data_IF_721916913555
#
_entry.id   IF_721916913555
#
_cell.length_a   1.000
_cell.length_b   1.000
_cell.length_c   1.000
_cell.angle_alpha   90.00
_cell.angle_beta   90.00
_cell.angle_gamma   90.00
#
_symmetry.space_group_name_H-M   'P 1'
#
loop_
_entity.id
_entity.type
_entity.pdbx_description
1 polymer ?
#
# COMPACT_ATOMS: atom_id res chain seq x y z
N UNK A 1 -19.56 15.46 4.05
CA UNK A 1 -20.33 14.85 4.30
C UNK A 1 -21.30 14.17 3.81
N UNK A 2 -22.37 13.33 3.82
CA UNK A 2 -23.55 12.92 3.33
C UNK A 2 -23.01 11.56 2.66
N UNK A 3 -23.75 10.49 3.42
CA UNK A 3 -23.86 9.17 2.11
C UNK A 3 -24.53 7.97 2.84
N UNK A 4 -24.54 8.12 4.34
CA UNK A 4 -25.54 7.17 5.08
C UNK A 4 -26.94 7.16 5.25
N UNK A 5 -27.86 8.57 4.25
CA UNK A 5 -28.80 8.59 4.39
C UNK A 5 -29.11 7.96 3.06
N UNK A 6 -28.38 7.55 1.96
CA UNK A 6 -29.14 7.02 0.83
C UNK A 6 -29.11 5.66 1.19
N UNK A 7 -28.67 4.75 1.64
CA UNK A 7 -28.20 3.44 2.50
C UNK A 7 -29.60 2.90 3.51
N UNK A 8 -29.79 3.87 4.10
CA UNK A 8 -31.18 4.16 4.83
C UNK A 8 -32.28 4.18 3.72
N UNK A 9 -32.40 5.11 2.82
CA UNK A 9 -34.08 5.19 1.88
C UNK A 9 -34.27 3.44 1.34
N UNK A 10 -35.02 3.19 1.68
CA UNK A 10 -35.59 1.73 1.28
C UNK A 10 -36.47 1.90 -0.01
N UNK A 11 -36.42 3.32 -0.77
CA UNK A 11 -37.32 3.69 -1.82
C UNK A 11 -36.63 3.77 -3.32
N UNK A 12 -35.03 3.84 -2.75
CA UNK A 12 -34.07 3.22 -3.93
C UNK A 12 -33.69 1.45 -4.62
N UNK A 13 -33.98 1.24 -5.40
CA UNK A 13 -33.11 0.17 -5.58
C UNK A 13 -31.14 0.48 -5.51
N UNK A 14 -30.42 -0.72 -5.23
CA UNK A 14 -29.13 -0.86 -5.37
C UNK A 14 -28.44 -0.43 -6.27
N UNK A 15 -29.01 -0.51 -7.30
CA UNK A 15 -28.99 -0.57 -8.61
C UNK A 15 -28.94 1.35 -8.96
N UNK A 16 -29.85 2.02 -8.72
CA UNK A 16 -29.96 3.35 -8.65
C UNK A 16 -28.99 4.11 -7.54
N UNK A 17 -29.07 3.07 -6.93
CA UNK A 17 -27.82 4.00 -5.58
C UNK A 17 -26.79 3.85 -6.35
N UNK A 18 -25.93 2.73 -6.53
CA UNK A 18 -24.71 2.93 -7.08
C UNK A 18 -24.21 3.45 -8.86
N UNK A 19 -25.81 3.74 -9.32
CA UNK A 19 -25.88 5.25 -10.61
C UNK A 19 -25.36 6.49 -9.55
N UNK A 20 -25.96 6.54 -8.66
CA UNK A 20 -26.36 8.00 -8.54
C UNK A 20 -24.56 8.24 -7.40
N UNK A 21 -24.29 7.33 -7.06
CA UNK A 21 -22.98 7.62 -6.26
C UNK A 21 -21.45 7.10 -6.76
N UNK A 22 -22.04 6.48 -8.13
CA UNK A 22 -20.91 6.50 -9.06
C UNK A 22 -20.46 4.97 -8.88
N UNK A 23 -20.67 3.81 -8.36
CA UNK A 23 -19.92 2.94 -7.37
C UNK A 23 -20.46 1.58 -8.36
N UNK A 24 -19.60 0.26 -8.51
CA UNK A 24 -20.39 -0.98 -8.38
C UNK A 24 -21.98 -1.37 -7.49
N UNK A 25 -22.33 -2.26 -8.02
CA UNK A 25 -23.45 -2.63 -7.70
C UNK A 25 -23.01 -2.94 -6.01
N UNK A 26 -22.04 -4.24 -6.34
CA UNK A 26 -21.54 -5.40 -5.52
C UNK A 26 -20.83 -4.40 -4.48
N UNK A 27 -20.72 -3.62 -4.41
CA UNK A 27 -20.14 -2.23 -3.27
C UNK A 27 -20.88 -1.77 -2.59
N UNK A 28 -22.37 -1.07 -3.50
CA UNK A 28 -23.77 -1.30 -2.59
C UNK A 28 -24.23 -2.03 -1.42
N UNK A 29 -24.40 -3.16 -2.43
CA UNK A 29 -24.88 -4.37 -1.63
C UNK A 29 -23.76 -4.95 -0.17
N UNK A 30 -22.77 -4.87 -0.41
CA UNK A 30 -21.48 -5.53 0.63
C UNK A 30 -22.15 -4.49 1.64
N UNK A 31 -22.05 -3.00 1.36
CA UNK A 31 -21.86 -1.77 2.76
C UNK A 31 -23.46 -1.97 2.98
N UNK A 32 -24.08 -2.47 2.27
CA UNK A 32 -25.79 -2.63 3.19
C UNK A 32 -25.67 -3.82 4.23
N UNK A 33 -25.01 -4.58 3.96
CA UNK A 33 -24.67 -6.10 4.59
C UNK A 33 -24.44 -5.95 5.71
N UNK A 34 -23.35 -4.79 5.63
CA UNK A 34 -22.78 -4.41 6.80
C UNK A 34 -23.45 -3.56 7.90
N UNK A 35 -24.13 -2.82 7.53
CA UNK A 35 -24.83 -1.96 8.17
C UNK A 35 -26.01 -2.36 8.44
N UNK A 36 -26.72 -3.32 8.43
CA UNK A 36 -27.69 -4.33 8.67
C UNK A 36 -27.06 -5.39 9.82
N UNK A 37 -25.71 -6.17 9.76
CA UNK A 37 -24.99 -6.50 11.14
C UNK A 37 -24.74 -5.72 11.86
N UNK A 38 -24.12 -4.43 11.31
CA UNK A 38 -23.22 -3.50 13.27
C UNK A 38 -23.47 -2.64 12.89
N UNK A 39 -25.04 -1.65 12.48
CA UNK A 39 -25.36 -0.45 12.26
C UNK A 39 -24.50 0.53 11.82
N UNK A 40 -23.15 0.48 11.72
CA UNK A 40 -21.78 1.10 12.00
C UNK A 40 -21.28 1.13 10.04
N UNK A 41 -20.70 2.10 9.72
CA UNK A 41 -19.96 1.91 8.27
C UNK A 41 -18.39 1.63 9.75
N UNK A 42 -18.06 0.17 9.31
CA UNK A 42 -16.39 -0.39 9.93
C UNK A 42 -15.70 0.12 8.85
N UNK A 43 -14.33 0.64 9.65
CA UNK A 43 -13.16 1.18 8.83
C UNK A 43 -12.55 0.13 9.48
N UNK A 44 -12.34 -0.83 9.40
CA UNK A 44 -11.49 -2.01 9.28
C UNK A 44 -9.84 -1.58 8.63
N UNK A 45 -8.84 -1.05 9.62
CA UNK A 45 -7.50 -0.81 8.98
C UNK A 45 -6.94 -2.31 8.08
N UNK A 46 -6.83 -1.87 7.12
CA UNK A 46 -5.98 -3.61 6.42
C UNK A 46 -4.28 -4.02 7.58
N UNK A 47 -4.73 -4.89 7.76
CA UNK A 47 -3.19 -5.38 8.12
C UNK A 47 -2.32 -5.59 7.20
N UNK A 48 -1.27 -4.81 7.65
CA UNK A 48 -0.09 -4.49 6.71
C UNK A 48 0.48 -5.69 6.09
N UNK A 49 1.41 -5.35 5.24
CA UNK A 49 2.48 -6.79 5.23
C UNK A 49 3.89 -7.09 6.62
N UNK A 50 3.25 -8.60 7.11
CA UNK A 50 4.17 -8.84 7.97
C UNK A 50 5.65 -7.98 7.78
N UNK A 51 5.95 -7.78 8.69
CA UNK A 51 7.45 -7.47 8.74
C UNK A 51 8.61 -8.45 8.23
N UNK A 52 9.15 -8.65 7.73
CA UNK A 52 10.49 -9.39 7.25
C UNK A 52 10.96 -10.50 8.00
N UNK A 53 11.25 -9.52 8.84
CA UNK A 53 11.97 -9.97 10.36
C UNK A 53 11.34 -10.29 11.89
N UNK A 54 11.63 -11.06 12.49
CA UNK A 54 10.85 -11.62 13.80
C UNK A 54 11.16 -10.43 14.51
N UNK A 55 10.64 -10.31 15.57
CA UNK A 55 11.03 -9.82 17.00
C UNK A 55 12.41 -10.11 17.72
N UNK A 56 12.66 -11.42 17.52
CA UNK A 56 13.61 -11.78 17.70
C UNK A 56 15.20 -11.47 16.77
N UNK A 57 14.72 -11.46 15.74
CA UNK A 57 16.11 -11.28 14.58
C UNK A 57 16.53 -9.73 14.76
N UNK A 58 14.94 -8.87 14.98
CA UNK A 58 15.16 -7.38 15.61
C UNK A 58 16.15 -7.40 16.87
N UNK A 59 15.94 -7.84 17.82
CA UNK A 59 16.36 -7.77 19.41
C UNK A 59 18.03 -7.87 19.23
N UNK A 60 18.58 -9.11 17.90
CA UNK A 60 19.57 -9.58 17.86
C UNK A 60 20.63 -8.85 17.59
N UNK A 61 19.19 -7.96 15.82
CA UNK A 61 20.87 -7.12 15.63
C UNK A 61 20.96 -5.62 16.39
N UNK A 62 20.14 -5.59 16.72
CA UNK A 62 19.73 -4.41 17.94
C UNK A 62 21.34 -4.64 18.87
N UNK A 63 21.57 -5.67 19.28
CA UNK A 63 22.34 -6.38 20.31
C UNK A 63 23.53 -5.98 19.46
N UNK A 64 23.73 -6.38 18.09
CA UNK A 64 24.67 -6.47 17.34
C UNK A 64 25.35 -5.19 17.38
N UNK A 65 24.59 -4.17 16.68
CA UNK A 65 24.86 -2.96 16.45
C UNK A 65 25.78 -2.43 17.78
N UNK A 66 25.32 -2.23 19.41
CA UNK A 66 25.87 -1.73 20.45
C UNK A 66 26.97 -2.88 20.32
N UNK A 67 27.51 -4.22 20.01
CA UNK A 67 28.54 -4.62 19.97
C UNK A 67 29.45 -4.24 18.89
N UNK A 68 29.10 -3.77 18.14
CA UNK A 68 30.47 -3.07 17.16
C UNK A 68 30.47 -1.83 17.01
N UNK A 69 29.56 -1.07 17.47
CA UNK A 69 29.54 0.44 17.83
C UNK A 69 30.86 0.43 18.82
N UNK A 70 31.16 -0.18 20.47
CA UNK A 70 31.98 -0.95 21.48
C UNK A 70 33.23 -0.95 21.02
N UNK A 71 32.91 -1.55 19.49
CA UNK A 71 34.57 -1.86 18.71
C UNK A 71 34.99 -0.53 17.68
N UNK A 72 34.16 0.71 17.62
CA UNK A 72 34.40 1.52 17.07
C UNK A 72 34.20 1.39 15.64
N UNK A 73 33.24 -0.32 15.15
CA UNK A 73 32.90 -0.23 14.03
C UNK A 73 31.46 0.64 13.70
N UNK A 74 31.38 2.09 13.14
CA UNK A 74 30.24 2.44 12.86
C UNK A 74 29.16 1.59 11.92
N UNK A 75 28.31 1.06 12.58
CA UNK A 75 27.43 0.80 11.46
C UNK A 75 26.78 2.04 10.60
N UNK A 76 26.86 1.93 9.48
CA UNK A 76 26.45 2.48 8.75
C UNK A 76 24.97 2.51 8.47
N UNK A 77 24.38 3.42 8.85
CA UNK A 77 22.84 3.09 8.09
C UNK A 77 22.36 3.36 6.69
N UNK A 78 22.46 2.39 6.32
CA UNK A 78 21.93 2.39 4.76
C UNK A 78 20.86 3.75 4.39
N UNK A 79 21.21 4.54 3.72
CA UNK A 79 20.61 6.03 3.62
C UNK A 79 19.19 5.47 2.77
N UNK A 80 18.12 5.92 3.63
CA UNK A 80 17.31 5.53 3.09
C UNK A 80 17.23 5.66 1.65
N UNK A 81 16.40 4.97 0.60
CA UNK A 81 17.14 5.36 -0.71
C UNK A 81 15.61 6.30 -0.89
N UNK A 82 15.24 7.82 -1.44
CA UNK A 82 14.28 8.17 -1.23
C UNK A 82 13.57 7.84 -1.89
N UNK A 83 12.19 7.46 -1.92
CA UNK A 83 11.17 6.87 -2.35
C UNK A 83 11.29 7.17 -4.02
N UNK A 84 11.21 6.47 -5.14
CA UNK A 84 11.49 7.21 -6.09
C UNK A 84 10.18 7.75 -7.15
N UNK A 85 10.67 8.84 -7.26
CA UNK A 85 9.58 10.23 -7.35
C UNK A 85 8.89 9.66 -8.73
N UNK A 86 7.87 10.08 -8.71
CA UNK A 86 7.37 9.47 -10.50
C UNK A 86 8.15 9.93 -11.44
N UNK A 87 8.82 10.91 -11.37
CA UNK A 87 9.85 11.21 -12.28
C UNK A 87 11.15 10.41 -12.58
N UNK A 88 11.53 9.97 -11.86
CA UNK A 88 12.54 9.03 -11.51
C UNK A 88 12.09 7.45 -12.06
N UNK A 89 10.72 7.10 -11.50
CA UNK A 89 10.36 5.92 -12.03
C UNK A 89 9.91 6.26 -13.84
N UNK A 90 9.82 7.49 -13.86
CA UNK A 90 9.43 7.62 -15.55
C UNK A 90 11.39 7.60 -16.34
N UNK A 91 11.97 7.84 -15.86
CA UNK A 91 13.38 8.23 -16.56
C UNK A 91 13.86 6.89 -16.44
N UNK A 92 13.40 6.08 -15.50
CA UNK A 92 13.94 4.16 -15.45
C UNK A 92 12.89 3.58 -16.14
N UNK A 93 11.76 3.45 -16.63
CA UNK A 93 11.11 3.28 -17.71
C UNK A 93 11.20 3.38 -19.36
N UNK A 94 11.76 4.88 -19.52
CA UNK A 94 11.99 5.07 -20.83
C UNK A 94 13.63 4.78 -21.03
N UNK A 95 14.17 4.59 -19.97
CA UNK A 95 15.74 3.81 -20.12
C UNK A 95 15.78 2.35 -20.58
N UNK A 96 15.03 1.46 -19.93
CA UNK A 96 14.17 0.11 -20.13
C UNK A 96 13.66 0.13 -21.45
N UNK A 97 13.05 1.01 -21.84
CA UNK A 97 12.34 0.57 -22.90
C UNK A 97 13.70 0.90 -23.94
N UNK A 98 14.55 1.96 -24.38
CA UNK A 98 15.35 2.14 -25.42
C UNK A 98 16.56 0.86 -25.56
N UNK A 99 16.38 0.43 -23.97
CA UNK A 99 17.65 -0.29 -24.20
C UNK A 99 17.06 -2.15 -24.11
N UNK A 100 15.61 -1.72 -24.33
CA UNK A 100 15.33 -3.42 -24.51
C UNK A 100 15.55 -4.45 -25.00
N UNK A 101 15.90 -3.65 -26.91
CA UNK A 101 16.63 -4.43 -28.05
C UNK A 101 18.19 -4.23 -28.70
N UNK A 102 19.05 -3.69 -27.51
CA UNK A 102 20.05 -3.96 -26.86
C UNK A 102 21.05 -5.03 -27.13
N UNK A 103 22.14 -5.38 -28.02
CA UNK A 103 23.01 -6.68 -27.65
C UNK A 103 23.75 -6.21 -27.08
N UNK A 104 24.44 -7.35 -27.10
CA UNK A 104 25.71 -7.55 -26.35
C UNK A 104 27.30 -7.13 -26.61
N UNK A 105 26.81 -6.31 -27.82
CA UNK A 105 28.01 -5.13 -28.65
C UNK A 105 27.72 -3.44 -28.38
N UNK A 106 26.25 -3.23 -27.97
CA UNK A 106 25.61 -2.32 -27.87
C UNK A 106 26.22 -1.41 -26.64
N UNK A 107 26.81 -2.47 -25.54
CA UNK A 107 26.83 -2.28 -24.56
C UNK A 107 28.37 -1.46 -24.13
N UNK A 108 29.20 -0.85 -25.01
CA UNK A 108 30.20 -0.68 -25.32
C UNK A 108 30.67 0.22 -24.24
#
# INVERSE_FOLDING_TARGET
MANLGLLKDWTKTEGEIAVLVGVSQKCVNTNKRNFQVTSMVNNYGNCGRRPKLSNRDVSTLDKWGRVLAKKGIESYSAVKKPLQSVSDRTKWCKWCKERRNWTDKDWG
#
